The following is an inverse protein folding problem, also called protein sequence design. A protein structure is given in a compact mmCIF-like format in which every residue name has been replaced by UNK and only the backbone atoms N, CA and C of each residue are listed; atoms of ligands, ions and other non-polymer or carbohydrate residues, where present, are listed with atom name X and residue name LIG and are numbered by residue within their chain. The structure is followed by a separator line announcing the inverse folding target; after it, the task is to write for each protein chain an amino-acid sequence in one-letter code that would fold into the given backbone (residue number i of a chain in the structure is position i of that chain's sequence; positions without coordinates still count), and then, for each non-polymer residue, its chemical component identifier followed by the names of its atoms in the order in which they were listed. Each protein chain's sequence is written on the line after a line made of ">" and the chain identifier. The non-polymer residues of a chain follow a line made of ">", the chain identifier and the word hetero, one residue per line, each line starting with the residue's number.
data_IF_631893478224
#
_entry.id   IF_631893478224
#
_cell.length_a   1.000
_cell.length_b   1.000
_cell.length_c   1.000
_cell.angle_alpha   90.00
_cell.angle_beta   90.00
_cell.angle_gamma   90.00
#
_symmetry.space_group_name_H-M   'P 1'
#
loop_
_entity.id
_entity.type
_entity.pdbx_description
1 polymer ?
#
# COMPACT_ATOMS: atom_id res chain seq x y z
N UNK A 1 -8.98 34.27 2.99
CA UNK A 1 -9.82 33.77 2.78
C UNK A 1 -9.48 32.46 2.12
N UNK A 2 -8.44 31.88 1.54
CA UNK A 2 -8.16 30.54 0.91
C UNK A 2 -7.40 29.47 2.26
N UNK A 3 -6.63 30.34 3.59
CA UNK A 3 -5.92 29.18 4.29
C UNK A 3 -7.31 28.91 5.26
N UNK A 4 -8.19 29.91 5.35
CA UNK A 4 -9.99 29.31 6.21
C UNK A 4 -11.08 28.77 5.50
N UNK A 5 -11.04 28.28 4.60
CA UNK A 5 -11.36 27.25 3.53
C UNK A 5 -10.68 26.37 3.59
N UNK A 6 -9.62 26.10 3.61
CA UNK A 6 -8.56 24.92 3.44
C UNK A 6 -9.03 24.36 5.02
N UNK A 7 -8.79 24.76 5.81
CA UNK A 7 -8.78 24.22 7.16
C UNK A 7 -10.02 23.85 7.51
N UNK A 8 -11.49 23.89 7.01
CA UNK A 8 -13.15 23.95 6.63
C UNK A 8 -12.92 22.27 6.37
N UNK A 9 -11.94 22.61 5.53
CA UNK A 9 -12.19 21.50 4.36
C UNK A 9 -11.85 20.27 4.89
N UNK A 10 -10.38 20.27 5.66
CA UNK A 10 -9.85 19.42 6.36
C UNK A 10 -10.52 18.92 7.51
N UNK A 11 -10.81 19.75 8.42
CA UNK A 11 -11.52 19.41 9.09
C UNK A 11 -12.85 18.81 9.18
N UNK A 12 -13.90 19.01 8.47
CA UNK A 12 -14.63 18.28 7.85
C UNK A 12 -14.29 17.18 7.14
N UNK A 13 -13.25 16.89 6.42
CA UNK A 13 -12.84 15.82 5.95
C UNK A 13 -12.14 14.68 7.24
N UNK A 14 -11.91 15.38 8.45
CA UNK A 14 -11.63 14.50 9.33
C UNK A 14 -12.42 14.10 10.26
N UNK A 15 -13.87 14.80 10.21
CA UNK A 15 -15.35 14.32 10.78
C UNK A 15 -15.52 13.46 9.94
N UNK A 16 -15.47 13.28 8.50
CA UNK A 16 -16.00 12.15 7.74
C UNK A 16 -15.27 10.27 7.96
N UNK A 17 -14.03 11.28 8.16
CA UNK A 17 -13.28 9.83 8.22
C UNK A 17 -13.67 9.32 10.07
N UNK A 18 -13.60 10.19 10.59
CA UNK A 18 -13.78 9.50 12.05
C UNK A 18 -15.14 8.98 12.24
N UNK A 19 -16.15 9.49 11.63
CA UNK A 19 -17.49 8.95 11.02
C UNK A 19 -17.60 7.74 10.92
N UNK A 20 -16.70 7.73 9.63
CA UNK A 20 -16.82 6.40 8.94
C UNK A 20 -15.94 5.32 9.45
N UNK A 21 -14.63 5.56 10.50
CA UNK A 21 -14.11 4.56 10.94
C UNK A 21 -15.26 4.25 12.17
N UNK A 22 -15.92 4.84 12.71
CA UNK A 22 -16.77 4.74 14.19
C UNK A 22 -17.95 3.42 13.31
N UNK A 23 -18.31 3.70 12.27
CA UNK A 23 -19.18 2.98 11.92
C UNK A 23 -18.76 1.39 11.34
N UNK A 24 -18.24 1.60 10.55
CA UNK A 24 -17.02 0.08 10.60
C UNK A 24 -17.00 -0.19 11.50
N UNK A 25 -16.08 0.02 12.59
CA UNK A 25 -16.19 -0.64 13.55
C UNK A 25 -17.81 -1.39 14.38
N UNK A 26 -18.75 -0.26 14.35
CA UNK A 26 -20.13 -0.73 14.82
C UNK A 26 -20.75 -1.96 13.66
N UNK A 27 -20.50 -2.34 12.63
CA UNK A 27 -20.86 -3.17 11.51
C UNK A 27 -19.75 -4.10 11.57
N UNK A 28 -18.98 -3.97 12.86
CA UNK A 28 -17.78 -5.44 12.54
C UNK A 28 -16.82 -5.53 11.06
N UNK A 29 -16.59 -4.41 10.56
CA UNK A 29 -15.79 -4.63 8.91
C UNK A 29 -14.19 -5.07 9.42
N UNK A 30 -13.78 -5.52 8.60
CA UNK A 30 -12.36 -5.55 8.65
C UNK A 30 -11.39 -4.44 8.93
N UNK A 31 -10.62 -4.17 9.55
CA UNK A 31 -9.66 -3.31 9.59
C UNK A 31 -10.40 -2.02 9.54
N UNK A 32 -11.21 -1.91 10.77
CA UNK A 32 -12.24 -0.72 10.40
C UNK A 32 -11.80 0.28 10.43
N UNK A 33 -10.84 1.22 10.96
CA UNK A 33 -9.96 2.09 11.20
C UNK A 33 -9.35 2.92 9.42
N UNK A 34 -8.98 1.76 8.73
CA UNK A 34 -8.63 1.90 7.37
C UNK A 34 -9.70 2.22 6.71
N UNK A 35 -10.37 0.89 6.31
CA UNK A 35 -11.68 1.05 5.57
C UNK A 35 -12.95 1.72 5.57
N UNK A 36 -13.51 2.44 7.21
CA UNK A 36 -14.26 2.50 7.50
C UNK A 36 -13.46 4.59 6.87
N UNK A 37 -12.77 4.82 6.97
CA UNK A 37 -12.13 6.41 6.91
C UNK A 37 -11.99 6.24 5.08
N UNK A 38 -11.42 5.40 4.95
CA UNK A 38 -11.07 5.21 3.15
C UNK A 38 -12.48 5.17 2.56
N UNK A 39 -13.76 4.67 3.07
CA UNK A 39 -14.87 4.49 2.14
C UNK A 39 -15.76 5.37 1.87
N UNK A 40 -15.46 5.96 3.41
CA UNK A 40 -16.53 7.87 3.52
C UNK A 40 -15.89 8.63 2.94
N UNK A 41 -14.76 8.95 3.20
CA UNK A 41 -14.11 9.95 2.67
C UNK A 41 -13.80 9.77 0.72
N UNK A 42 -14.03 8.71 0.26
CA UNK A 42 -13.66 8.12 -1.22
C UNK A 42 -15.39 8.39 -1.35
N UNK A 43 -16.46 8.24 -0.83
CA UNK A 43 -17.68 8.18 -1.10
C UNK A 43 -18.18 9.60 -1.25
N UNK A 44 -17.98 10.73 -0.10
CA UNK A 44 -18.17 11.91 -0.48
C UNK A 44 -17.24 12.98 -1.03
N UNK A 45 -16.16 12.22 -1.41
CA UNK A 45 -15.33 12.91 -2.62
C UNK A 45 -15.82 12.94 -4.15
N UNK A 46 -16.18 11.35 -4.34
CA UNK A 46 -16.60 11.37 -5.07
C UNK A 46 -17.94 12.03 -5.57
N UNK A 47 -18.62 11.75 -4.50
CA UNK A 47 -20.28 12.54 -4.77
C UNK A 47 -19.63 14.33 -4.70
N UNK A 48 -18.72 15.20 -4.83
CA UNK A 48 -18.79 16.27 -4.94
C UNK A 48 -17.99 17.60 -3.64
N UNK A 49 -18.38 16.49 -2.37
CA UNK A 49 -18.30 17.02 -1.81
C UNK A 49 -16.82 17.89 -1.60
N UNK A 50 -16.44 19.12 -0.86
CA UNK A 50 -15.27 19.74 -0.91
C UNK A 50 -14.58 19.48 0.63
N UNK A 51 -14.41 17.92 0.35
CA UNK A 51 -13.19 18.04 1.75
C UNK A 51 -11.12 17.53 1.13
N UNK A 52 -10.76 17.98 2.09
CA UNK A 52 -9.40 17.42 2.24
C UNK A 52 -8.41 17.26 3.02
N UNK A 53 -7.29 16.14 2.75
CA UNK A 53 -6.24 15.61 3.57
C UNK A 53 -5.33 16.22 3.69
N UNK A 54 -4.71 16.68 4.49
CA UNK A 54 -3.50 17.71 4.54
C UNK A 54 -2.36 16.55 4.87
N UNK A 55 -1.02 16.57 3.64
CA UNK A 55 -0.18 15.66 3.37
C UNK A 55 0.59 15.17 4.83
N UNK A 56 0.18 16.31 6.32
CA UNK A 56 1.05 16.31 7.65
C UNK A 56 0.45 14.61 7.83
N UNK A 57 -1.46 14.64 7.66
CA UNK A 57 -1.91 13.27 8.59
C UNK A 57 -1.55 12.11 7.60
N UNK A 58 -1.22 12.16 6.27
CA UNK A 58 -0.39 11.10 5.76
C UNK A 58 0.89 10.44 6.38
N UNK A 59 1.41 11.75 6.22
CA UNK A 59 3.35 11.52 6.78
C UNK A 59 3.30 10.84 8.37
N UNK A 60 2.07 11.45 9.44
CA UNK A 60 1.84 10.94 10.23
C UNK A 60 1.57 9.45 10.46
N UNK A 61 0.16 9.10 9.72
CA UNK A 61 -0.46 7.95 9.48
C UNK A 61 0.78 6.67 9.04
N UNK A 62 1.56 7.04 8.30
CA UNK A 62 2.54 6.36 7.87
C UNK A 62 3.98 6.35 8.58
N UNK A 63 4.34 7.12 9.40
CA UNK A 63 5.52 7.10 10.38
C UNK A 63 4.52 5.92 11.40
N UNK A 64 3.25 5.95 11.98
CA UNK A 64 2.97 5.07 12.94
C UNK A 64 2.78 3.81 12.54
N UNK A 65 2.00 3.56 11.40
CA UNK A 65 2.20 2.35 10.95
C UNK A 65 3.35 1.78 10.70
N UNK A 66 4.57 2.50 10.21
CA UNK A 66 5.89 1.68 10.29
C UNK A 66 6.61 1.64 11.25
N UNK A 67 6.25 1.99 12.75
CA UNK A 67 6.78 1.94 13.72
C UNK A 67 6.22 0.76 14.22
N UNK A 68 4.96 0.87 14.01
CA UNK A 68 3.85 -0.57 14.40
C UNK A 68 4.07 -2.04 13.59
N UNK A 69 4.75 -1.68 12.57
CA UNK A 69 5.33 -2.96 11.71
C UNK A 69 6.43 -3.32 12.35
N UNK A 70 7.36 -2.16 12.49
CA UNK A 70 8.95 -2.95 12.60
C UNK A 70 8.69 -3.13 13.91
N UNK A 71 7.98 -3.49 14.74
CA UNK A 71 8.26 -3.88 16.59
C UNK A 71 8.22 -5.36 16.31
N UNK A 72 7.58 -5.65 15.17
CA UNK A 72 7.22 -7.67 14.56
C UNK A 72 8.56 -7.71 14.22
N UNK A 73 9.66 -7.11 13.63
CA UNK A 73 10.92 -7.56 13.32
C UNK A 73 11.69 -8.46 14.29
N UNK A 74 11.44 -9.62 14.61
CA UNK A 74 11.94 -9.94 15.97
C UNK A 74 13.80 -11.03 15.51
N UNK A 75 14.56 -11.10 15.86
CA UNK A 75 15.44 -11.93 15.48
C UNK A 75 15.11 -13.24 14.54
N UNK A 76 14.19 -14.01 15.32
CA UNK A 76 13.26 -15.08 14.58
C UNK A 76 12.90 -14.98 13.20
N UNK A 77 11.76 -13.58 13.74
CA UNK A 77 11.14 -13.59 11.97
C UNK A 77 12.24 -13.09 11.10
N UNK A 78 13.18 -12.25 11.42
CA UNK A 78 14.47 -12.03 10.53
C UNK A 78 14.82 -13.28 9.55
N UNK A 79 15.34 -14.27 10.58
CA UNK A 79 15.83 -15.53 9.98
C UNK A 79 14.73 -16.12 8.94
N UNK A 80 13.46 -16.00 9.45
CA UNK A 80 12.57 -16.85 8.17
C UNK A 80 12.46 -16.03 6.94
N UNK A 81 12.69 -14.64 6.93
CA UNK A 81 12.49 -13.63 5.68
C UNK A 81 13.74 -14.24 5.00
N UNK A 82 14.89 -14.41 5.67
CA UNK A 82 16.38 -14.66 5.07
C UNK A 82 15.99 -16.20 4.41
N UNK A 83 15.39 -16.87 4.89
CA UNK A 83 15.58 -18.17 4.21
C UNK A 83 14.10 -18.26 2.84
N UNK A 84 13.49 -17.47 2.95
CA UNK A 84 12.69 -16.43 2.40
C UNK A 84 12.57 -15.96 0.87
N UNK A 85 14.13 -15.60 1.17
CA UNK A 85 14.48 -14.62 0.05
C UNK A 85 14.39 -14.71 -1.18
N UNK A 86 14.92 -16.19 -2.17
CA UNK A 86 14.21 -17.07 -3.26
C UNK A 86 12.91 -16.34 -3.45
N UNK A 87 11.92 -16.95 -2.50
CA UNK A 87 10.49 -16.41 -2.83
C UNK A 87 9.82 -14.68 -3.10
N UNK A 88 10.65 -14.05 -2.20
CA UNK A 88 10.96 -12.63 -1.77
C UNK A 88 10.94 -12.12 -3.72
N UNK A 89 12.58 -12.68 -3.99
CA UNK A 89 12.51 -12.48 -5.44
C UNK A 89 11.98 -12.66 -6.22
N UNK A 90 10.97 -13.92 -6.18
CA UNK A 90 10.41 -14.90 -7.71
C UNK A 90 8.82 -13.47 -7.45
N UNK A 91 8.47 -12.70 -6.13
CA UNK A 91 7.47 -12.36 -6.14
C UNK A 91 7.88 -10.76 -6.84
N UNK A 92 8.91 -10.39 -6.98
CA UNK A 92 9.53 -8.95 -7.37
C UNK A 92 9.40 -9.15 -8.99
N UNK A 93 9.96 -10.36 -9.39
CA UNK A 93 9.73 -10.94 -10.78
C UNK A 93 8.15 -10.80 -11.19
N UNK A 94 7.73 -11.90 -10.54
CA UNK A 94 6.43 -11.80 -10.83
C UNK A 94 5.35 -10.41 -10.55
N UNK A 95 5.79 -9.63 -9.84
CA UNK A 95 4.93 -8.27 -10.04
C UNK A 95 5.36 -7.05 -11.40
N UNK A 96 6.80 -7.72 -11.50
CA UNK A 96 6.87 -6.74 -12.89
C UNK A 96 6.04 -7.77 -14.10
N UNK A 97 6.08 -9.18 -14.45
CA UNK A 97 5.26 -9.75 -14.72
C UNK A 97 3.85 -9.69 -14.77
N UNK A 98 3.55 -9.61 -13.92
CA UNK A 98 1.87 -9.04 -14.24
C UNK A 98 1.76 -7.75 -14.74
N UNK A 99 2.74 -6.82 -14.50
CA UNK A 99 2.48 -5.16 -14.66
C UNK A 99 2.88 -5.52 -16.14
N UNK A 100 3.26 -6.36 -16.92
CA UNK A 100 3.12 -5.86 -18.45
C UNK A 100 1.84 -6.37 -19.21
N UNK A 101 0.88 -7.66 -18.11
CA UNK A 101 0.10 -8.36 -18.88
C UNK A 101 -1.23 -6.92 -18.62
N UNK A 102 -0.88 -6.38 -17.52
CA UNK A 102 -1.73 -5.14 -17.36
C UNK A 102 -1.92 -4.30 -18.33
N UNK A 103 -0.20 -3.95 -18.69
CA UNK A 103 -0.01 -3.07 -19.68
C UNK A 103 -0.97 -3.60 -21.32
N UNK A 104 -0.92 -4.66 -21.27
CA UNK A 104 -1.41 -4.91 -22.55
C UNK A 104 -3.60 -4.74 -22.37
N UNK A 105 -3.42 -5.29 -21.30
CA UNK A 105 -5.12 -4.76 -21.03
C UNK A 105 -5.44 -3.72 -21.20
N UNK A 106 -4.87 -2.41 -20.49
CA UNK A 106 -4.94 -1.35 -20.76
C UNK A 106 -4.44 -0.64 -21.77
N UNK A 107 -3.73 -1.01 -22.70
CA UNK A 107 -3.77 -0.79 -23.95
C UNK A 107 -4.34 -0.95 -25.01
N UNK A 108 -4.90 -2.53 -25.05
CA UNK A 108 -5.91 -2.83 -26.03
C UNK A 108 -7.48 -2.70 -25.12
N UNK A 109 -7.78 -1.95 -23.94
CA UNK A 109 -9.78 -1.82 -24.08
C UNK A 109 -9.34 -0.56 -23.50
N UNK A 110 -8.18 0.06 -22.83
CA UNK A 110 -8.57 1.16 -22.25
C UNK A 110 -8.33 2.60 -22.56
N UNK A 111 -8.30 2.53 -24.13
CA UNK A 111 -8.37 3.52 -25.49
C UNK A 111 -7.19 4.48 -24.53
N UNK A 112 -5.87 4.33 -24.67
CA UNK A 112 -5.28 5.09 -23.85
C UNK A 112 -3.83 5.01 -24.97
N UNK A 113 -2.71 5.72 -24.58
CA UNK A 113 -1.45 5.85 -24.87
C UNK A 113 -0.58 4.40 -23.90
N UNK A 114 0.32 4.05 -25.02
CA UNK A 114 1.35 2.73 -24.13
C UNK A 114 1.97 3.68 -22.72
N UNK A 115 2.58 5.22 -22.91
CA UNK A 115 3.05 5.37 -21.73
C UNK A 115 1.53 5.25 -20.47
N UNK A 116 1.09 5.97 -20.93
CA UNK A 116 0.01 5.59 -19.81
C UNK A 116 -0.82 4.27 -19.29
N UNK A 117 -1.01 3.35 -20.26
CA UNK A 117 -1.23 2.19 -19.85
C UNK A 117 -0.18 1.55 -19.21
N UNK A 118 1.23 1.11 -19.58
CA UNK A 118 2.40 0.81 -18.87
C UNK A 118 2.56 1.20 -17.54
N UNK A 119 2.58 2.56 -17.56
CA UNK A 119 2.85 3.13 -15.60
C UNK A 119 1.29 2.68 -14.87
N UNK A 120 0.25 3.12 -15.46
CA UNK A 120 -0.89 2.95 -14.70
C UNK A 120 -1.45 1.53 -14.25
N UNK A 121 -0.46 0.28 -14.96
CA UNK A 121 -0.71 -0.93 -15.02
C UNK A 121 0.36 -1.46 -13.65
N UNK A 122 1.91 -1.05 -13.87
CA UNK A 122 2.62 -1.43 -13.30
C UNK A 122 2.56 -1.26 -11.23
N UNK A 123 2.84 -2.47 -11.08
CA UNK A 123 2.70 -2.66 -9.36
C UNK A 123 3.35 -2.02 -8.55
N UNK A 124 3.20 -0.69 -8.61
CA UNK A 124 4.14 0.19 -8.01
C UNK A 124 3.84 1.11 -7.02
N UNK A 125 4.19 2.17 -6.33
CA UNK A 125 3.65 3.58 -5.99
C UNK A 125 2.79 4.17 -6.86
N UNK A 126 1.62 4.34 -6.73
CA UNK A 126 0.82 5.68 -7.25
C UNK A 126 2.41 6.96 -7.54
N UNK A 127 2.25 7.53 -6.64
CA UNK A 127 2.95 8.90 -6.66
C UNK A 127 4.22 8.62 -7.77
N UNK A 128 5.02 7.87 -7.43
CA UNK A 128 6.47 7.54 -8.32
C UNK A 128 5.67 7.15 -9.98
N UNK A 129 5.18 6.58 -10.02
CA UNK A 129 4.49 6.02 -11.54
C UNK A 129 4.21 6.91 -12.02
N UNK A 130 3.40 8.00 -11.46
CA UNK A 130 2.62 9.17 -12.24
C UNK A 130 4.24 9.90 -12.47
N UNK A 131 5.20 9.81 -11.34
CA UNK A 131 6.42 10.61 -11.97
C UNK A 131 7.32 10.15 -13.01
N UNK A 132 7.13 8.96 -13.14
CA UNK A 132 7.58 8.02 -14.05
C UNK A 132 6.84 8.00 -15.48
N UNK A 133 5.86 8.36 -15.46
CA UNK A 133 4.85 8.06 -16.94
C UNK A 133 5.13 9.96 -16.91
N UNK A 134 5.57 10.71 -16.49
CA UNK A 134 6.00 12.24 -16.75
C UNK A 134 7.24 12.47 -17.71
N UNK A 135 7.95 11.77 -17.46
CA UNK A 135 9.49 11.91 -17.53
C UNK A 135 9.48 11.08 -18.43
N UNK A 136 8.57 10.40 -19.13
CA UNK A 136 8.30 9.48 -20.00
C UNK A 136 7.59 9.65 -21.22
N UNK A 137 7.06 11.00 -21.12
CA UNK A 137 5.60 11.58 -22.37
C UNK A 137 4.71 10.73 -22.14
N UNK A 138 4.16 10.23 -20.74
CA UNK A 138 2.32 9.91 -21.43
C UNK A 138 1.75 10.96 -20.96
N UNK A 139 0.41 10.99 -22.05
CA UNK A 139 -0.27 12.33 -21.94
C UNK A 139 -1.23 12.25 -21.33
N UNK A 140 -1.54 11.49 -20.15
CA UNK A 140 -2.63 11.35 -19.03
C UNK A 140 -2.06 11.00 -18.05
N UNK A 141 -1.46 11.84 -17.25
CA UNK A 141 -1.53 11.38 -15.41
C UNK A 141 -2.01 11.08 -15.06
N UNK A 142 -3.16 11.75 -14.96
CA UNK A 142 -4.63 11.49 -14.01
C UNK A 142 -4.90 10.73 -14.18
N UNK A 143 -4.92 9.44 -15.78
CA UNK A 143 -5.41 7.95 -16.21
C UNK A 143 -4.53 7.45 -15.30
N UNK A 144 -3.19 7.24 -15.39
CA UNK A 144 -2.28 6.57 -14.71
C UNK A 144 -2.61 7.10 -13.10
N UNK A 145 -2.61 7.65 -12.19
CA UNK A 145 -3.12 7.98 -10.78
C UNK A 145 -4.68 7.25 -10.53
N UNK A 146 -5.39 7.79 -11.62
CA UNK A 146 -7.15 7.15 -11.52
C UNK A 146 -6.68 5.34 -11.24
N UNK A 147 -6.02 5.20 -12.35
CA UNK A 147 -5.93 3.11 -12.69
C UNK A 147 -5.14 2.91 -11.04
N UNK A 148 -4.24 3.72 -10.84
CA UNK A 148 -3.50 3.05 -9.04
C UNK A 148 -4.42 3.28 -8.20
N UNK A 149 -5.63 4.19 -8.19
CA UNK A 149 -6.56 4.59 -7.08
C UNK A 149 -7.31 3.70 -6.61
N UNK A 150 -7.91 3.05 -7.95
CA UNK A 150 -9.04 1.89 -8.19
C UNK A 150 -8.48 1.06 -7.94
N UNK A 151 -7.33 0.38 -8.33
CA UNK A 151 -6.71 -0.83 -8.01
C UNK A 151 -6.55 -1.16 -6.87
N UNK A 152 -5.85 -0.13 -5.78
CA UNK A 152 -5.85 -0.20 -4.47
C UNK A 152 -6.98 -0.36 -3.63
N UNK A 153 -7.97 0.48 -4.22
CA UNK A 153 -9.29 0.51 -3.57
C UNK A 153 -10.08 -1.00 -3.90
N UNK A 154 -9.87 -1.73 -4.91
CA UNK A 154 -10.45 -2.91 -5.02
C UNK A 154 -9.96 -3.91 -4.22
N UNK A 155 -8.31 -3.81 -4.51
CA UNK A 155 -8.19 -5.10 -3.79
C UNK A 155 -8.18 -4.91 -1.87
N UNK A 156 -8.13 -3.25 -1.29
CA UNK A 156 -8.08 -3.23 -0.27
C UNK A 156 -9.27 -3.63 0.22
N UNK A 157 -10.82 -3.25 -0.61
CA UNK A 157 -11.79 -3.80 -0.38
C UNK A 157 -12.30 -5.16 0.20
N UNK A 158 -11.78 -6.14 -1.17
CA UNK A 158 -11.73 -7.15 -1.30
C UNK A 158 -11.23 -8.32 -0.65
N UNK A 159 -10.10 -7.90 -0.61
CA UNK A 159 -9.01 -8.83 0.62
C UNK A 159 -9.28 -9.17 1.80
N UNK A 160 -9.60 -8.14 2.65
CA UNK A 160 -9.81 -8.36 3.95
C UNK A 160 -10.97 -8.66 4.36
N UNK A 161 -12.23 -8.21 3.34
CA UNK A 161 -13.91 -9.27 3.38
C UNK A 161 -13.65 -10.77 3.30
N UNK A 162 -12.57 -10.54 1.91
CA UNK A 162 -12.92 -12.22 1.81
C UNK A 162 -12.25 -12.99 3.12
N UNK A 163 -10.92 -12.27 3.39
CA UNK A 163 -10.45 -13.44 4.73
C UNK A 163 -11.52 -13.08 5.58
N UNK A 164 -12.26 -12.26 6.15
CA UNK A 164 -13.33 -12.12 7.19
C UNK A 164 -14.28 -13.39 6.74
N UNK A 165 -14.50 -13.55 5.30
CA UNK A 165 -16.26 -14.46 5.52
C UNK A 165 -15.33 -15.61 5.33
N UNK A 166 -14.40 -15.88 4.96
CA UNK A 166 -13.74 -17.20 4.91
C UNK A 166 -13.15 -17.49 6.02
N UNK A 167 -13.33 -16.41 7.46
CA UNK A 167 -12.82 -17.43 8.51
C UNK A 167 -11.22 -17.17 8.53
N UNK A 168 -10.06 -16.66 7.60
CA UNK A 168 -9.04 -16.76 7.32
C UNK A 168 -8.40 -16.00 8.79
N UNK A 169 -7.38 -16.95 9.87
CA UNK A 169 -6.82 -15.77 10.97
C UNK A 169 -5.31 -16.45 10.74
N UNK A 170 -4.33 -15.84 10.88
CA UNK A 170 -3.25 -17.21 11.52
C UNK A 170 -2.94 -16.95 13.24
N UNK A 171 -2.11 -17.72 13.46
CA UNK A 171 -1.74 -18.07 14.79
C UNK A 171 -0.35 -17.54 15.32
N UNK A 172 0.34 -16.45 14.45
CA UNK A 172 1.50 -15.72 14.75
C UNK A 172 1.18 -14.68 15.61
N UNK A 173 0.55 -14.90 16.76
CA UNK A 173 0.84 -13.44 17.77
C UNK A 173 1.55 -13.58 18.89
N UNK A 174 1.99 -14.90 19.00
CA UNK A 174 3.56 -14.95 19.74
C UNK A 174 4.74 -14.02 19.20
N UNK A 175 4.62 -13.55 17.88
CA UNK A 175 5.88 -12.98 17.41
C UNK A 175 6.44 -11.43 18.11
N UNK A 176 5.30 -11.01 18.63
CA UNK A 176 5.68 -9.50 19.37
C UNK A 176 6.29 -9.78 20.89
N UNK A 177 7.45 -9.28 20.84
CA UNK A 177 8.20 -9.41 21.96
C UNK A 177 7.40 -8.63 23.23
N UNK A 178 6.92 -9.25 24.03
CA UNK A 178 6.15 -8.20 25.18
C UNK A 178 6.90 -7.29 26.15
N UNK A 179 6.89 -6.55 25.59
CA UNK A 179 7.76 -5.40 26.14
C UNK A 179 6.45 -4.52 27.22
N UNK A 180 6.71 -3.84 28.08
CA UNK A 180 5.29 -3.06 28.98
C UNK A 180 5.37 -1.76 28.24
N UNK A 181 4.74 -1.29 28.94
CA UNK A 181 4.41 0.58 28.26
C UNK A 181 5.01 1.13 28.75
N UNK A 182 6.52 1.65 27.79
CA UNK A 182 7.15 2.89 28.64
C UNK A 182 6.57 4.24 27.77
N UNK A 183 6.73 5.22 28.14
CA UNK A 183 6.37 6.70 28.23
C UNK A 183 7.56 7.29 27.54
N UNK A 184 8.68 6.86 28.22
CA UNK A 184 10.42 6.91 27.98
C UNK A 184 10.87 6.01 26.68
N UNK A 185 10.42 5.17 26.82
CA UNK A 185 10.64 4.40 25.62
C UNK A 185 9.46 4.89 24.52
N UNK A 186 8.81 5.44 24.64
CA UNK A 186 8.00 5.88 23.26
C UNK A 186 8.68 6.62 22.81
N UNK A 187 9.48 8.02 23.76
CA UNK A 187 10.03 9.09 22.94
C UNK A 187 11.17 8.77 22.79
N UNK A 188 11.92 7.90 23.20
CA UNK A 188 13.31 7.29 22.85
C UNK A 188 13.00 6.78 20.89
N UNK A 189 11.76 6.07 21.08
CA UNK A 189 11.09 5.40 19.66
C UNK A 189 10.98 6.59 18.82
N UNK A 190 10.17 7.53 19.07
CA UNK A 190 9.79 8.37 18.28
C UNK A 190 10.76 9.52 18.01
N UNK A 191 11.54 9.75 18.49
CA UNK A 191 13.08 10.33 18.41
C UNK A 191 13.91 9.54 17.05
N UNK A 192 14.33 8.36 17.50
CA UNK A 192 15.25 7.67 16.66
C UNK A 192 14.23 7.70 15.01
N UNK A 193 13.21 7.21 15.49
CA UNK A 193 12.59 6.79 13.93
C UNK A 193 12.33 8.27 13.23
N UNK A 194 12.32 9.34 13.73
CA UNK A 194 11.82 10.54 13.12
C UNK A 194 13.27 10.63 12.32
N UNK A 195 14.59 10.73 13.55
CA UNK A 195 15.92 10.80 12.01
C UNK A 195 16.03 9.83 11.03
N UNK A 196 15.40 8.76 10.98
CA UNK A 196 15.44 7.50 10.12
C UNK A 196 14.46 8.23 9.12
N UNK A 197 13.09 8.67 9.60
CA UNK A 197 12.37 9.35 8.41
C UNK A 197 12.97 10.45 7.92
N UNK A 198 13.19 11.76 8.49
CA UNK A 198 14.53 12.90 7.95
C UNK A 198 15.33 12.18 6.84
N UNK A 199 16.32 11.06 7.41
CA UNK A 199 17.32 10.95 6.46
C UNK A 199 16.96 10.23 5.03
N UNK A 200 15.74 9.30 5.01
CA UNK A 200 14.97 8.96 4.45
C UNK A 200 14.49 9.84 2.89
N UNK A 201 13.73 10.52 3.59
CA UNK A 201 13.21 11.94 3.02
C UNK A 201 14.08 12.66 2.28
N UNK A 202 15.40 12.73 3.17
CA UNK A 202 16.54 13.92 2.43
C UNK A 202 17.35 13.07 1.30
N UNK A 203 17.31 11.47 1.35
CA UNK A 203 17.78 11.06 -0.20
C UNK A 203 16.68 11.04 -1.06
N UNK A 204 15.37 11.12 -0.66
CA UNK A 204 14.63 10.72 -1.54
C UNK A 204 13.43 9.65 -2.01
N UNK A 205 13.92 9.17 -0.87
CA UNK A 205 12.95 7.35 -0.57
C UNK A 205 11.46 7.78 -0.66
N UNK A 206 11.15 6.67 -1.57
CA UNK A 206 9.82 6.69 -1.51
C UNK A 206 9.17 6.04 -0.40
N UNK A 207 7.96 6.17 0.54
CA UNK A 207 7.03 6.44 0.90
C UNK A 207 8.44 6.81 2.71
N UNK A 208 9.59 7.59 2.71
CA UNK A 208 10.08 7.60 3.36
C UNK A 208 9.66 7.79 4.87
N UNK A 209 8.36 8.21 4.91
CA UNK A 209 7.86 8.35 6.35
C UNK A 209 7.63 7.11 6.94
N UNK A 210 7.34 6.07 6.20
CA UNK A 210 6.82 4.83 6.36
C UNK A 210 8.12 3.81 6.52
N UNK A 211 8.70 3.95 5.50
CA UNK A 211 9.85 3.33 5.52
C UNK A 211 11.11 3.05 6.82
N UNK A 212 10.95 4.57 6.77
CA UNK A 212 12.37 5.01 8.30
C UNK A 212 12.03 4.69 9.70
N UNK A 213 10.06 4.36 9.94
CA UNK A 213 10.11 3.91 10.89
C UNK A 213 10.01 2.00 10.86
N UNK A 214 9.43 1.65 9.66
CA UNK A 214 10.13 0.00 9.82
C UNK A 214 11.25 0.06 9.79
N UNK A 215 12.29 0.93 9.39
CA UNK A 215 13.55 0.29 8.78
C UNK A 215 13.81 0.51 10.61
N UNK A 216 14.33 1.53 11.12
CA UNK A 216 14.83 1.52 12.52
C UNK A 216 14.26 0.90 13.52
N UNK A 217 12.70 0.66 13.31
CA UNK A 217 12.56 -0.21 14.49
C UNK A 217 13.06 -1.57 14.30
N UNK A 218 12.81 -2.19 13.16
CA UNK A 218 13.25 -3.18 12.98
C UNK A 218 14.62 -3.91 13.16
N UNK A 219 15.45 -2.58 13.09
CA UNK A 219 17.28 -2.79 13.56
C UNK A 219 16.77 -2.59 14.75
N UNK A 220 16.55 -1.90 15.25
CA UNK A 220 16.22 -1.80 17.38
C UNK A 220 15.41 -3.42 17.46
N UNK A 221 14.36 -3.81 17.33
CA UNK A 221 13.73 -5.11 17.60
C UNK A 221 14.69 -6.19 17.37
N UNK A 222 15.17 -6.22 16.19
CA UNK A 222 16.04 -7.78 15.42
C UNK A 222 17.35 -7.56 16.56
N UNK A 223 17.88 -6.69 16.85
CA UNK A 223 18.70 -6.90 17.70
C UNK A 223 18.99 -7.03 19.54
N UNK A 224 17.03 -7.52 19.74
CA UNK A 224 16.36 -7.45 21.01
C UNK A 224 15.70 -5.91 21.99
N UNK A 225 16.04 -4.91 21.10
CA UNK A 225 16.32 -3.49 21.36
C UNK A 225 14.63 -3.33 21.25
N UNK A 226 14.08 -3.33 22.61
CA UNK A 226 12.90 -2.77 22.06
C UNK A 226 12.35 -1.75 23.55
N UNK A 227 12.20 -0.59 23.26
CA UNK A 227 11.99 0.34 24.01
C UNK A 227 10.52 0.20 25.02
N UNK A 228 9.58 0.43 23.90
CA UNK A 228 8.09 0.24 24.51
C UNK A 228 7.72 -0.49 23.25
N UNK A 229 6.40 -1.17 23.82
CA UNK A 229 5.27 -1.40 22.55
C UNK A 229 4.09 -0.02 22.08
N UNK A 230 3.88 -0.01 20.99
CA UNK A 230 2.97 1.13 20.85
C UNK A 230 1.37 0.58 21.08
N UNK A 231 1.03 1.36 22.18
CA UNK A 231 -0.56 1.47 21.97
C UNK A 231 -1.63 1.27 21.16
N UNK A 232 -2.28 0.50 21.16
CA UNK A 232 -3.72 0.46 20.07
C UNK A 232 -3.93 1.48 19.76
N UNK A 233 -4.61 2.24 20.27
CA UNK A 233 -5.48 3.97 20.19
C UNK A 233 -4.16 4.92 18.99
N UNK A 234 -2.98 4.26 19.02
CA UNK A 234 -1.98 5.32 18.55
C UNK A 234 -1.94 4.83 16.86
N UNK A 235 -2.59 3.49 16.78
CA UNK A 235 -2.53 2.71 15.55
C UNK A 235 -3.65 2.92 14.64
N UNK A 236 -4.67 2.48 15.56
CA UNK A 236 -6.32 3.26 15.15
C UNK A 236 -6.31 4.78 14.76
N UNK A 237 -5.52 5.72 15.00
CA UNK A 237 -5.12 6.80 14.51
C UNK A 237 -4.73 6.77 13.57
N UNK A 238 -3.24 6.32 13.36
CA UNK A 238 -2.13 5.88 12.19
C UNK A 238 -3.52 5.11 11.02
N UNK A 239 -4.25 4.34 10.94
CA UNK A 239 -4.95 3.67 9.99
C UNK A 239 -6.01 4.73 9.27
N UNK A 240 -6.60 5.27 10.71
CA UNK A 240 -7.41 6.22 10.13
C UNK A 240 -7.10 7.32 9.57
N UNK A 241 -5.95 8.04 9.84
CA UNK A 241 -5.34 9.10 8.95
C UNK A 241 -4.90 8.29 7.51
N UNK A 242 -4.30 7.18 7.04
CA UNK A 242 -3.71 6.64 5.88
C UNK A 242 -5.04 6.42 5.27
N UNK A 243 -6.30 5.70 5.47
CA UNK A 243 -7.34 5.60 5.15
C UNK A 243 -8.18 6.94 4.56
N UNK A 244 -8.17 8.38 5.05
CA UNK A 244 -8.84 9.25 4.97
C UNK A 244 -7.84 10.14 3.81
N UNK A 245 -6.15 9.80 3.91
CA UNK A 245 -5.63 10.48 2.79
C UNK A 245 -5.83 9.71 1.53
N UNK A 246 -6.02 8.36 1.52
CA UNK A 246 -6.59 7.35 0.46
C UNK A 246 -7.54 7.88 -0.21
N UNK A 247 -8.66 7.86 0.32
CA UNK A 247 -10.51 8.48 -0.08
C UNK A 247 -9.89 9.94 -0.36
N UNK A 248 -9.06 10.55 0.07
CA UNK A 248 -9.23 12.43 -0.29
C UNK A 248 -8.69 12.71 -2.01
N UNK A 249 -7.94 11.33 -2.76
CA UNK A 249 -7.14 11.11 -3.67
C UNK A 249 -8.24 11.39 -4.88
N UNK A 250 -9.40 10.55 -4.31
CA UNK A 250 -10.63 10.32 -5.64
C UNK A 250 -11.21 12.10 -5.90
N UNK A 251 -11.30 12.33 -7.44
CA UNK A 251 -12.23 13.35 -7.93
C UNK A 251 -14.12 13.13 -7.68
N UNK A 252 -14.50 14.47 -8.01
CA UNK A 252 -15.79 14.35 -8.19
C UNK A 252 -15.96 13.56 -9.39
N UNK A 253 -16.95 13.04 -9.13
CA UNK A 253 -17.09 12.07 -10.68
C UNK A 253 -16.34 11.24 -11.32
N UNK A 254 -15.65 10.53 -10.25
CA UNK A 254 -14.74 9.89 -10.80
C UNK A 254 -14.83 8.81 -11.51
N UNK A 255 -16.07 7.80 -11.45
CA UNK A 255 -16.68 6.66 -12.37
C UNK A 255 -17.40 7.30 -13.50
N UNK A 256 -17.58 8.52 -13.81
CA UNK A 256 -17.75 9.17 -14.90
C UNK A 256 -16.90 9.95 -15.86
N UNK A 257 -15.68 10.08 -15.47
CA UNK A 257 -15.08 11.13 -16.32
C UNK A 257 -13.95 9.93 -16.97
N UNK A 258 -14.16 8.76 -17.15
CA UNK A 258 -13.34 7.74 -17.77
C UNK A 258 -14.11 6.37 -18.06
N UNK A 259 -15.16 5.82 -18.24
CA UNK A 259 -15.93 4.61 -17.29
C UNK A 259 -15.13 3.53 -18.53
N UNK A 260 -15.01 3.43 -19.81
CA UNK A 260 -14.15 2.42 -20.73
C UNK A 260 -12.49 2.25 -19.92
N UNK A 261 -12.04 3.18 -19.40
CA UNK A 261 -10.93 2.84 -18.66
C UNK A 261 -10.74 2.45 -17.46
N UNK A 262 -11.68 3.07 -16.77
CA UNK A 262 -12.00 1.97 -15.53
C UNK A 262 -12.57 0.94 -15.21
N UNK A 263 -13.23 0.30 -16.23
CA UNK A 263 -13.59 -1.05 -16.17
C UNK A 263 -12.69 -1.69 -16.90
N UNK A 264 -11.70 -1.43 -18.02
CA UNK A 264 -10.26 -1.88 -18.21
C UNK A 264 -9.33 -1.96 -16.83
N UNK A 265 -9.43 -1.09 -15.70
CA UNK A 265 -8.44 -1.02 -15.28
C UNK A 265 -9.13 -2.16 -13.66
N UNK A 266 -10.57 -2.39 -13.54
CA UNK A 266 -10.95 -3.52 -12.67
C UNK A 266 -10.85 -4.86 -13.58
N UNK A 267 -10.87 -5.03 -14.87
CA UNK A 267 -10.41 -6.26 -15.62
C UNK A 267 -9.00 -6.58 -15.17
N UNK A 268 -8.28 -5.87 -15.35
CA UNK A 268 -6.66 -5.51 -15.34
C UNK A 268 -6.54 -6.01 -13.74
N UNK A 269 -7.14 -5.37 -12.72
CA UNK A 269 -6.73 -6.30 -11.44
C UNK A 269 -7.35 -7.09 -10.74
N UNK A 270 -8.77 -7.50 -11.73
CA UNK A 270 -9.64 -9.13 -11.64
C UNK A 270 -8.21 -9.88 -12.07
N UNK A 271 -7.83 -9.90 -12.85
CA UNK A 271 -6.80 -10.76 -13.46
C UNK A 271 -5.96 -10.80 -12.80
N UNK A 272 -4.84 -9.76 -12.20
CA UNK A 272 -3.84 -9.76 -11.55
C UNK A 272 -4.34 -10.63 -10.06
N UNK A 273 -5.55 -10.01 -9.53
CA UNK A 273 -5.85 -11.14 -8.22
C UNK A 273 -5.74 -12.62 -8.69
N UNK A 274 -6.27 -13.22 -9.92
CA UNK A 274 -6.68 -14.33 -10.12
C UNK A 274 -4.78 -14.80 -10.73
N UNK A 275 -4.16 -13.92 -11.51
CA UNK A 275 -2.58 -14.20 -11.08
C UNK A 275 -1.54 -14.77 -10.28
N UNK A 276 -1.98 -13.66 -9.47
CA UNK A 276 -1.72 -13.20 -7.63
C UNK A 276 -1.66 -14.73 -7.02
N UNK A 277 -3.09 -15.16 -7.20
CA UNK A 277 -3.62 -16.18 -5.98
C UNK A 277 -2.99 -17.71 -6.97
N UNK A 278 -3.10 -17.75 -8.24
CA UNK A 278 -2.28 -19.47 -8.55
C UNK A 278 -0.74 -18.86 -8.22
N UNK A 279 0.03 -17.73 -8.34
CA UNK A 279 1.34 -18.29 -7.87
C UNK A 279 1.52 -18.07 -6.89
N UNK A 280 0.89 -17.46 -5.85
CA UNK A 280 0.63 -18.05 -4.38
C UNK A 280 0.51 -19.05 -3.75
N UNK A 281 -0.03 -19.87 -4.75
CA UNK A 281 -0.41 -21.50 -3.83
C UNK A 281 0.81 -22.32 -4.35
N UNK A 282 1.89 -21.95 -5.66
CA UNK A 282 2.76 -22.21 -6.39
C UNK A 282 3.64 -21.67 -4.73
N UNK A 283 3.77 -20.73 -4.75
CA UNK A 283 4.76 -20.64 -3.93
C UNK A 283 4.48 -21.26 -2.31
N UNK A 284 3.46 -21.42 -1.79
CA UNK A 284 3.18 -21.70 -0.66
C UNK A 284 3.23 -23.33 -0.65
N UNK A 285 3.28 -24.48 -2.11
CA UNK A 285 3.26 -25.39 -1.90
C UNK A 285 4.68 -25.80 -1.70
N UNK A 286 5.67 -25.37 -2.40
CA UNK A 286 7.32 -24.86 -2.31
C UNK A 286 8.05 -24.44 -1.17
N UNK A 287 7.34 -23.24 -0.43
CA UNK A 287 7.89 -22.96 0.38
C UNK A 287 7.48 -23.37 2.29
N UNK A 288 6.31 -23.99 2.21
CA UNK A 288 5.50 -24.20 3.27
C UNK A 288 5.17 -22.84 4.00
N UNK A 289 5.09 -21.84 3.64
CA UNK A 289 4.39 -21.02 3.55
C UNK A 289 2.73 -20.69 3.29
N UNK A 290 2.09 -20.59 4.71
CA UNK A 290 1.06 -20.35 4.94
C UNK A 290 0.17 -19.69 3.73
N UNK A 291 -0.49 -20.27 2.90
CA UNK A 291 -1.41 -19.60 2.14
C UNK A 291 -1.83 -18.05 2.38
N UNK A 292 -2.93 -18.13 2.85
CA UNK A 292 -3.05 -16.84 3.11
C UNK A 292 -2.29 -15.87 3.60
N UNK A 293 -0.97 -15.68 4.40
CA UNK A 293 0.01 -14.90 4.45
C UNK A 293 0.92 -14.82 2.84
N UNK A 294 0.69 -15.55 2.26
CA UNK A 294 0.82 -15.49 0.60
C UNK A 294 0.37 -14.77 -0.05
N UNK A 295 -0.54 -15.06 -0.28
CA UNK A 295 -1.45 -14.11 -0.62
C UNK A 295 -1.68 -12.47 -0.39
N UNK A 296 -1.22 -12.21 0.76
CA UNK A 296 -0.99 -10.15 1.52
C UNK A 296 0.39 -10.05 1.24
N UNK A 297 1.18 -10.70 0.99
CA UNK A 297 2.72 -10.90 0.80
C UNK A 297 2.93 -10.38 -0.71
N UNK A 298 2.08 -11.25 -1.44
CA UNK A 298 2.77 -11.33 -3.33
C UNK A 298 1.40 -10.00 -3.64
N UNK A 299 0.14 -10.02 -3.66
CA UNK A 299 -0.87 -8.94 -3.63
C UNK A 299 -0.86 -8.14 -3.91
N UNK A 300 -0.92 -7.38 -4.99
CA UNK A 300 -0.77 -6.35 -5.73
C UNK A 300 -1.35 -4.78 -5.04
N UNK A 301 -1.79 -5.28 -3.93
CA UNK A 301 -2.43 -3.79 -2.65
C UNK A 301 -1.20 -2.80 -2.82
N UNK A 302 -1.67 -1.81 -1.68
CA UNK A 302 -0.55 -0.71 -1.33
C UNK A 302 -0.12 -1.48 -0.11
N UNK A 303 1.43 -1.24 0.12
CA UNK A 303 2.59 -1.46 1.36
C UNK A 303 1.65 -1.54 2.74
N UNK A 304 1.00 -0.21 2.69
CA UNK A 304 0.81 -0.26 4.18
C UNK A 304 -0.55 -0.91 4.43
N UNK A 305 -1.41 -1.59 3.62
CA UNK A 305 -3.07 -1.86 3.62
C UNK A 305 -2.91 -3.38 3.31
N UNK A 306 -1.94 -3.81 3.26
CA UNK A 306 -1.84 -5.56 3.41
C UNK A 306 -0.92 -5.54 4.62
N UNK A 307 0.20 -4.91 4.60
CA UNK A 307 0.66 -5.12 5.89
C UNK A 307 -0.05 -4.74 7.27
N UNK A 308 -0.48 -3.67 6.98
CA UNK A 308 -2.19 -3.62 8.45
C UNK A 308 -2.84 -5.02 8.13
N UNK A 309 -3.38 -5.38 7.19
CA UNK A 309 -4.29 -6.10 7.05
C UNK A 309 -3.57 -7.63 7.75
N UNK A 310 -2.28 -8.21 7.42
CA UNK A 310 -1.85 -9.26 7.76
C UNK A 310 -1.80 -9.10 9.31
N UNK A 311 -1.40 -7.44 9.88
CA UNK A 311 -0.93 -7.94 11.55
C UNK A 311 -2.18 -7.86 12.17
N UNK A 312 -3.37 -7.34 11.50
CA UNK A 312 -4.68 -7.50 12.30
C UNK A 312 -5.17 -9.03 12.24
N UNK A 313 -4.85 -9.71 11.47
CA UNK A 313 -5.53 -10.96 10.85
C UNK A 313 -4.16 -12.25 11.25
N UNK A 314 -3.11 -11.78 12.60
CA UNK A 314 -2.25 -12.41 12.87
C UNK A 314 -1.52 -13.09 11.24
N UNK A 315 -1.43 -12.61 10.45
CA UNK A 315 -0.61 -13.34 9.27
C UNK A 315 0.41 -13.07 8.76
N UNK A 316 1.62 -12.94 9.81
CA UNK A 316 2.67 -12.40 9.55
C UNK A 316 3.37 -10.92 8.77
N UNK A 317 2.56 -10.20 9.54
CA UNK A 317 3.12 -8.81 9.03
C UNK A 317 4.45 -8.59 8.65
N UNK A 318 5.27 -8.92 9.74
CA UNK A 318 7.33 -8.52 8.84
C UNK A 318 7.68 -9.80 7.43
N UNK A 319 6.95 -10.81 7.41
CA UNK A 319 6.46 -10.96 6.10
C UNK A 319 6.17 -10.50 4.92
N UNK A 320 4.78 -10.39 5.27
CA UNK A 320 4.33 -9.26 4.64
C UNK A 320 4.97 -8.45 4.22
N UNK A 321 5.52 -7.68 4.83
CA UNK A 321 5.93 -6.12 4.46
C UNK A 321 7.47 -5.86 3.83
N UNK A 322 8.08 -7.35 4.45
CA UNK A 322 9.85 -7.23 3.41
C UNK A 322 9.07 -8.09 2.26
N UNK A 323 7.85 -8.76 2.05
CA UNK A 323 7.73 -8.68 0.69
C UNK A 323 7.19 -7.80 -0.20
N UNK A 324 6.38 -6.76 0.39
CA UNK A 324 5.85 -5.63 0.00
C UNK A 324 7.21 -4.78 -0.30
N UNK A 325 7.82 -4.20 0.58
CA UNK A 325 9.23 -2.80 0.34
C UNK A 325 10.07 -3.96 -0.95
N UNK A 326 10.65 -5.36 -0.76
CA UNK A 326 11.42 -5.46 -1.47
C UNK A 326 10.60 -5.41 -3.04
N UNK A 327 9.68 -5.30 -3.27
CA UNK A 327 8.82 -5.23 -4.82
C UNK A 327 8.71 -3.78 -5.12
N UNK A 328 8.39 -3.46 -3.78
CA UNK A 328 8.09 -2.13 -4.37
C UNK A 328 9.59 -0.65 -4.94
N UNK A 329 10.80 -1.38 -4.21
CA UNK A 329 12.32 -1.08 -4.38
C UNK A 329 12.94 -1.72 -5.61
N UNK A 330 12.03 -2.81 -6.06
CA UNK A 330 12.40 -3.69 -7.40
C UNK A 330 11.90 -3.09 -8.49
N UNK A 331 10.67 -3.09 -8.03
CA UNK A 331 9.76 -2.21 -9.77
C UNK A 331 10.08 -0.70 -9.46
N UNK A 332 10.86 0.04 -9.08
CA UNK A 332 10.89 1.37 -9.04
C UNK A 332 12.32 0.88 -9.51
N UNK A 333 13.24 0.45 -9.50
CA UNK A 333 14.53 0.32 -9.79
C UNK A 333 14.74 -0.44 -11.69
N UNK A 334 13.56 -0.94 -11.74
CA UNK A 334 13.48 -1.94 -13.11
C UNK A 334 12.56 -1.53 -14.40
N UNK A 335 11.06 -0.90 -13.67
CA UNK A 335 10.18 -0.24 -14.60
C UNK A 335 10.51 1.19 -15.46
N UNK A 336 11.53 1.48 -15.07
CA UNK A 336 11.44 2.84 -15.96
C UNK A 336 12.65 2.33 -16.86
N UNK A 337 13.69 1.52 -16.76
CA UNK A 337 14.48 0.96 -17.90
C UNK A 337 14.12 0.06 -18.62
N UNK A 338 12.51 -0.46 -18.41
CA UNK A 338 12.11 -1.32 -19.05
C UNK A 338 11.55 -0.92 -20.03
N UNK A 339 10.80 0.28 -19.54
CA UNK A 339 10.04 0.70 -20.19
C UNK A 339 10.30 1.50 -21.31
N UNK A 340 11.30 1.94 -21.34
CA UNK A 340 12.45 2.79 -22.36
C UNK A 340 12.85 1.50 -23.43
N UNK A 341 13.16 0.53 -22.68
CA UNK A 341 13.45 -0.85 -23.85
C UNK A 341 12.24 -1.05 -24.59
N UNK A 342 11.32 -1.21 -24.12
CA UNK A 342 10.18 -1.89 -24.51
C UNK A 342 9.55 -1.05 -25.60
N UNK A 343 9.51 0.11 -25.13
CA UNK A 343 9.42 1.10 -26.72
C UNK A 343 10.02 1.64 -27.45
N UNK A 344 11.08 1.56 -27.39
CA UNK A 344 12.41 1.15 -28.91
C UNK A 344 12.09 0.36 -29.35
N UNK A 345 11.82 -0.82 -29.14
CA UNK A 345 11.46 -2.05 -29.06
C UNK A 345 10.15 -1.89 -30.32
N UNK A 346 8.88 -1.95 -29.80
CA UNK A 346 7.70 -1.68 -30.61
C UNK A 346 7.55 -0.39 -31.33
N UNK A 347 8.59 0.79 -31.61
CA UNK A 347 8.45 1.78 -32.43
C UNK A 347 8.87 0.86 -33.26
N UNK A 348 10.37 0.00 -33.40
CA UNK A 348 11.24 0.08 -34.42
C UNK A 348 10.17 -1.03 -35.01
N UNK A 349 8.91 -1.80 -34.84
CA UNK A 349 8.30 -2.89 -35.22
C UNK A 349 6.83 -2.17 -35.61
N UNK A 350 6.94 -1.11 -35.50
CA UNK A 350 5.38 -0.15 -36.02
C UNK A 350 4.40 -0.51 -35.42
N UNK A 351 4.45 -0.71 -34.17
CA UNK A 351 3.21 -1.62 -33.42
C UNK A 351 2.14 -0.69 -32.36
N UNK A 352 3.36 0.32 -32.25
CA UNK A 352 2.79 2.32 -31.75
C UNK A 352 3.28 3.22 -32.32
#
# INVERSE_FOLDING_TARGET
>A
MMACAMAKQIFFGFLVALIGSLLAVAIGTPIPWLLGSLIFTAAFKINGVNIACHVAFRKIGQWIIGISLGLHFTPATVEIIKNLSPYVFAGCVFAVAIGLVGAAILYKWGSVDFATAYFGSTVGGASEMVVLAERNGSTNLSLVASAHSLRVLLIVITIPFAYQFLGLKGDLSSQAIAAEYSYIGLIQLLVLTAIGCFILEKIRAPNAMMLGGIIVTALLTSNDIVFTQLQPEIQRIGQMFLGWSLGSNYRPGFFRQAPKFLGAVTLMTTVYMLLAFIFCVSVALMSDMYLPTAILAMSPGGLAEMAITAKVLMLGAPLVTSFQVSRLIFVLLTVGPMYQRLNSYLKRKRII
#
